data_IF_751700627570
#
_entry.id   IF_751700627570
#
_cell.length_a   1.000
_cell.length_b   1.000
_cell.length_c   1.000
_cell.angle_alpha   90.00
_cell.angle_beta   90.00
_cell.angle_gamma   90.00
#
_symmetry.space_group_name_H-M   'P 1'
#
loop_
_entity.id
_entity.type
_entity.pdbx_description
1 polymer ?
#
# COMPACT_ATOMS: atom_id res chain seq x y z
N UNK A 1 34.88 21.32 14.36
CA UNK A 1 34.07 20.54 13.24
C UNK A 1 33.07 21.38 12.61
N UNK A 2 33.15 21.98 11.12
CA UNK A 2 32.62 22.49 10.67
C UNK A 2 31.19 21.71 9.94
N UNK A 3 30.14 22.89 10.27
CA UNK A 3 28.74 22.11 10.06
C UNK A 3 28.77 22.53 8.43
N UNK A 4 28.98 21.30 7.67
CA UNK A 4 28.77 21.38 6.34
C UNK A 4 27.01 20.96 6.24
N UNK A 5 26.45 21.47 5.51
CA UNK A 5 25.12 21.17 5.24
C UNK A 5 25.29 19.43 4.29
N UNK A 6 24.22 18.66 4.95
CA UNK A 6 23.92 17.28 4.62
C UNK A 6 23.04 17.04 4.07
N UNK A 7 23.01 17.29 2.84
CA UNK A 7 21.11 17.31 2.26
C UNK A 7 21.02 15.65 1.72
N UNK A 8 21.90 14.79 1.55
CA UNK A 8 22.44 13.30 1.80
C UNK A 8 21.62 12.58 2.42
N UNK A 9 21.91 13.10 3.86
CA UNK A 9 21.59 12.19 5.01
C UNK A 9 20.05 12.80 5.52
N UNK A 10 19.59 13.77 5.12
CA UNK A 10 18.27 14.12 5.02
C UNK A 10 17.63 13.64 4.39
N UNK A 11 17.72 13.10 3.21
CA UNK A 11 17.01 12.66 2.38
C UNK A 11 16.66 10.70 3.12
N UNK A 12 18.27 10.14 3.54
CA UNK A 12 18.16 8.76 3.50
C UNK A 12 17.30 8.93 4.81
N UNK A 13 17.81 9.52 5.77
CA UNK A 13 16.66 9.36 6.98
C UNK A 13 15.11 9.82 6.83
N UNK A 14 14.97 11.08 5.64
CA UNK A 14 13.35 10.68 5.69
C UNK A 14 12.93 9.62 4.57
N UNK A 15 13.70 8.96 3.70
CA UNK A 15 13.59 7.45 2.85
C UNK A 15 12.96 6.62 3.88
N UNK A 16 14.17 6.35 5.09
CA UNK A 16 13.95 5.49 6.03
C UNK A 16 12.86 5.40 6.93
N UNK A 17 12.19 7.21 7.41
CA UNK A 17 11.22 7.32 8.03
C UNK A 17 9.89 7.09 7.56
N UNK A 18 9.71 7.38 5.95
CA UNK A 18 9.41 7.21 5.28
C UNK A 18 8.61 5.75 5.48
N UNK A 19 9.72 4.79 5.43
CA UNK A 19 9.72 3.37 4.63
C UNK A 19 8.77 2.56 5.90
N UNK A 20 9.21 3.20 7.39
CA UNK A 20 8.50 3.05 8.51
C UNK A 20 7.19 3.23 8.81
N UNK A 21 7.17 4.17 8.32
CA UNK A 21 5.35 4.84 8.09
C UNK A 21 4.38 4.48 7.32
N UNK A 22 5.39 4.13 6.33
CA UNK A 22 4.25 3.34 4.97
C UNK A 22 4.03 1.63 5.80
N UNK A 23 5.13 1.01 6.52
CA UNK A 23 4.72 0.07 7.35
C UNK A 23 3.66 -0.34 8.15
N UNK A 24 4.14 0.64 9.18
CA UNK A 24 3.29 1.12 10.36
C UNK A 24 1.21 1.31 9.97
N UNK A 25 1.71 2.18 8.54
CA UNK A 25 0.18 2.33 8.06
C UNK A 25 -0.29 1.44 7.49
N UNK A 26 0.20 0.38 7.04
CA UNK A 26 -0.42 -0.82 6.54
C UNK A 26 -0.62 -1.79 7.69
N UNK A 27 0.75 -2.04 8.57
CA UNK A 27 -0.29 -3.16 9.49
C UNK A 27 -1.21 -2.86 10.36
N UNK A 28 -1.42 -1.28 10.59
CA UNK A 28 -2.45 -0.69 11.00
C UNK A 28 -3.62 -0.99 9.95
N UNK A 29 -4.01 -1.56 8.76
CA UNK A 29 -4.70 -1.38 8.09
C UNK A 29 -5.54 -0.34 7.84
N UNK A 30 -4.81 0.91 7.77
CA UNK A 30 -5.38 2.09 7.61
C UNK A 30 -4.89 2.41 6.11
N UNK A 31 -3.89 2.15 5.71
CA UNK A 31 -3.76 2.06 3.86
C UNK A 31 -3.51 0.58 3.62
N UNK A 32 -4.35 0.49 2.51
CA UNK A 32 -3.32 -0.55 1.64
C UNK A 32 -2.29 -0.39 1.20
N UNK A 33 -0.89 -1.82 0.94
CA UNK A 33 0.24 -1.57 0.21
C UNK A 33 0.37 -1.42 -1.16
N UNK A 34 -0.21 -0.48 -1.11
CA UNK A 34 -0.13 0.07 -2.90
C UNK A 34 1.07 1.06 -3.06
N UNK A 35 1.51 0.88 -4.14
CA UNK A 35 2.52 2.01 -4.45
C UNK A 35 2.05 3.38 -4.57
N UNK A 36 1.37 3.31 -4.80
CA UNK A 36 0.39 5.43 -4.72
C UNK A 36 0.72 5.72 -3.42
N UNK A 37 0.35 4.67 -2.19
CA UNK A 37 0.81 5.11 -0.53
C UNK A 37 2.13 5.53 -0.37
N UNK A 38 2.63 4.23 -0.84
CA UNK A 38 4.44 4.35 -0.76
C UNK A 38 4.87 5.63 -1.45
N UNK A 39 4.74 5.90 -2.46
CA UNK A 39 5.42 6.94 -3.01
C UNK A 39 4.83 8.20 -2.75
N UNK A 40 3.64 8.42 -2.29
CA UNK A 40 3.14 9.65 -1.86
C UNK A 40 3.83 10.01 -0.57
N UNK A 41 4.14 8.97 0.40
CA UNK A 41 4.92 9.20 2.16
C UNK A 41 6.05 9.14 1.74
N UNK A 42 6.78 8.55 1.43
CA UNK A 42 7.79 8.72 0.66
C UNK A 42 8.25 9.89 -0.19
N UNK A 43 7.39 10.68 -0.94
CA UNK A 43 7.49 12.30 -1.09
C UNK A 43 7.61 13.39 -0.21
N UNK A 44 6.28 12.65 0.68
CA UNK A 44 6.08 13.37 2.02
C UNK A 44 8.04 13.78 2.67
N UNK A 45 7.38 12.73 3.30
CA UNK A 45 8.92 12.26 4.13
C UNK A 45 10.51 12.72 3.55
N UNK A 46 10.67 12.25 2.73
CA UNK A 46 11.97 12.80 1.95
C UNK A 46 12.02 14.35 1.69
N UNK A 47 11.25 14.79 1.44
CA UNK A 47 10.72 16.68 1.54
C UNK A 47 10.92 16.90 2.98
N UNK A 48 10.04 16.85 3.75
CA UNK A 48 9.73 17.29 5.21
C UNK A 48 11.54 16.93 5.77
N UNK A 49 11.85 16.18 5.89
CA UNK A 49 13.38 15.82 6.97
C UNK A 49 14.56 16.54 6.32
N UNK A 50 14.22 16.22 4.63
CA UNK A 50 15.42 17.43 3.62
C UNK A 50 15.15 18.86 4.12
N UNK A 51 14.23 19.38 3.91
CA UNK A 51 13.77 20.99 4.45
C UNK A 51 14.34 21.15 5.37
N UNK A 52 13.98 20.36 6.86
CA UNK A 52 14.53 20.30 8.74
C UNK A 52 15.92 20.62 8.19
N UNK A 53 16.83 19.38 7.97
CA UNK A 53 17.61 19.62 7.68
C UNK A 53 19.01 20.49 6.79
N UNK A 54 18.52 21.36 5.87
CA UNK A 54 19.03 21.81 5.12
C UNK A 54 18.56 23.13 5.17
N UNK A 55 19.14 23.93 6.34
CA UNK A 55 18.60 25.42 6.36
C UNK A 55 19.42 26.38 6.21
N UNK A 56 20.43 25.98 5.40
CA UNK A 56 20.81 27.01 4.39
C UNK A 56 21.34 26.55 3.06
N UNK A 57 19.79 26.63 2.00
CA UNK A 57 19.92 25.99 0.64
C UNK A 57 20.56 26.49 -0.56
N UNK A 58 21.45 28.24 0.07
CA UNK A 58 22.11 28.84 -0.76
C UNK A 58 23.33 27.82 -1.38
N UNK A 59 24.09 27.48 -0.10
CA UNK A 59 25.38 26.77 -0.09
C UNK A 59 25.11 24.84 -0.81
N UNK A 60 23.67 24.35 -0.94
CA UNK A 60 23.72 23.47 -1.48
C UNK A 60 22.58 23.69 -2.67
N UNK A 61 22.27 24.31 -3.24
CA UNK A 61 21.12 24.77 -4.07
C UNK A 61 21.10 23.24 -4.98
N UNK A 62 22.14 23.14 -6.04
CA UNK A 62 22.10 22.25 -6.97
C UNK A 62 21.62 20.69 -6.19
N UNK A 63 22.13 20.23 -4.96
CA UNK A 63 21.45 18.48 -4.27
C UNK A 63 19.90 18.97 -3.68
N UNK A 64 19.77 20.02 -3.15
CA UNK A 64 18.40 20.32 -2.75
C UNK A 64 17.65 20.58 -3.66
N UNK A 65 17.72 21.16 -5.09
CA UNK A 65 17.08 21.38 -5.65
C UNK A 65 16.24 19.85 -6.71
N UNK A 66 17.72 19.05 -6.49
CA UNK A 66 17.45 17.87 -6.95
C UNK A 66 16.40 16.91 -6.44
N UNK A 67 16.51 16.85 -4.98
CA UNK A 67 15.91 15.98 -3.92
C UNK A 67 14.44 16.69 -4.41
N UNK A 68 13.87 17.70 -4.25
CA UNK A 68 12.52 18.16 -4.17
C UNK A 68 12.24 18.02 -5.38
N UNK A 69 13.00 18.03 -6.99
CA UNK A 69 12.49 17.68 -8.01
C UNK A 69 11.65 16.25 -7.74
N UNK A 70 13.20 15.13 -7.20
CA UNK A 70 12.54 13.89 -7.51
C UNK A 70 11.36 13.65 -6.62
N UNK A 71 11.31 14.21 -4.99
CA UNK A 71 10.18 14.13 -3.77
C UNK A 71 8.96 14.31 -4.96
N UNK A 72 8.92 15.82 -5.65
CA UNK A 72 7.83 15.79 -6.71
C UNK A 72 7.33 14.89 -7.60
N UNK A 73 8.31 14.29 -8.71
CA UNK A 73 7.75 13.38 -9.37
C UNK A 73 7.23 11.90 -8.78
N UNK A 74 7.88 11.66 -7.06
CA UNK A 74 7.14 10.77 -6.31
C UNK A 74 6.05 10.89 -6.11
N UNK A 75 5.44 12.30 -5.88
CA UNK A 75 4.56 13.04 -5.17
C UNK A 75 3.32 12.99 -6.91
N UNK A 76 3.69 12.97 -7.63
CA UNK A 76 3.39 13.04 -9.18
C UNK A 76 2.87 11.52 -9.39
N UNK A 77 3.51 10.40 -9.12
CA UNK A 77 3.56 8.83 -9.44
C UNK A 77 2.31 8.50 -8.53
N UNK A 78 2.11 8.83 -6.78
CA UNK A 78 1.32 8.73 -6.07
C UNK A 78 -0.13 9.47 -6.63
N UNK A 79 -0.23 10.73 -7.39
CA UNK A 79 -1.01 11.41 -7.98
C UNK A 79 -1.79 10.87 -8.93
N UNK A 80 -0.94 10.55 -9.84
CA UNK A 80 -1.52 9.73 -11.09
C UNK A 80 -2.03 8.26 -11.23
N UNK A 81 -1.82 7.59 -10.19
CA UNK A 81 -2.78 6.48 -9.81
C UNK A 81 -4.10 6.05 -9.11
N UNK A 82 -4.45 7.37 -8.86
CA UNK A 82 -5.31 7.32 -8.06
C UNK A 82 -6.72 6.84 -8.33
N UNK A 83 -6.92 7.04 -10.11
CA UNK A 83 -8.38 6.14 -10.91
C UNK A 83 -8.02 4.31 -9.91
N UNK A 84 -7.21 3.66 -10.15
CA UNK A 84 -7.28 2.16 -9.44
C UNK A 84 -7.23 2.61 -8.13
N UNK A 85 -7.43 3.29 -7.55
CA UNK A 85 -7.35 2.89 -5.76
C UNK A 85 -9.47 3.64 -6.05
N UNK A 86 -9.85 3.80 -6.70
CA UNK A 86 -11.51 4.23 -7.08
C UNK A 86 -12.12 3.03 -7.29
N UNK A 87 -11.36 2.40 -8.60
CA UNK A 87 -12.46 1.39 -8.50
C UNK A 87 -12.39 0.24 -7.11
N UNK A 88 -13.79 0.42 -7.48
CA UNK A 88 -14.29 -1.26 -6.25
C UNK A 88 -13.81 -2.36 -6.60
N UNK A 89 -14.43 -2.88 -5.83
CA UNK A 89 -14.24 -4.87 -6.03
C UNK A 89 -15.47 -4.62 -7.33
N UNK A 90 -15.38 -6.06 -8.26
CA UNK A 90 -16.20 -6.28 -9.13
C UNK A 90 -16.76 -7.70 -9.20
N UNK A 91 -17.37 -8.18 -10.16
CA UNK A 91 -17.81 -9.07 -10.26
C UNK A 91 -18.35 -9.41 -11.47
N UNK A 92 -17.87 -10.34 -12.62
CA UNK A 92 -18.27 -10.58 -13.81
C UNK A 92 -19.48 -10.39 -13.97
N UNK A 93 -20.34 -10.25 -15.38
CA UNK A 93 -21.82 -10.08 -15.23
C UNK A 93 -22.56 -11.78 -15.57
N UNK A 94 -23.72 -12.29 -14.54
CA UNK A 94 -23.90 -13.36 -14.46
C UNK A 94 -23.02 -14.40 -13.30
N UNK A 95 -22.33 -14.25 -12.99
CA UNK A 95 -21.77 -14.19 -11.95
C UNK A 95 -21.84 -14.12 -10.22
N UNK A 96 -22.25 -14.82 -9.53
CA UNK A 96 -22.32 -14.45 -8.42
C UNK A 96 -21.20 -14.99 -7.09
N UNK A 97 -20.97 -13.82 -5.66
CA UNK A 97 -20.00 -14.49 -5.16
C UNK A 97 -20.49 -13.87 -4.00
N UNK A 98 -20.58 -14.42 -2.49
CA UNK A 98 -21.00 -13.75 -1.32
C UNK A 98 -20.09 -14.41 -0.04
N UNK A 99 -19.23 -13.34 0.46
CA UNK A 99 -18.90 -13.79 2.16
C UNK A 99 -19.69 -13.38 3.04
N UNK A 100 -19.51 -14.02 4.23
CA UNK A 100 -20.19 -14.03 5.37
C UNK A 100 -18.78 -13.89 6.87
N UNK A 101 -19.04 -12.73 7.33
CA UNK A 101 -17.43 -13.35 8.16
C UNK A 101 -18.73 -12.28 9.42
N UNK A 102 -17.84 -12.89 11.09
CA UNK A 102 -18.42 -12.55 12.38
C UNK A 102 -18.47 -10.65 11.74
N UNK A 103 -18.07 -10.19 11.34
CA UNK A 103 -18.44 -8.57 11.34
C UNK A 103 -19.41 -7.94 10.08
N UNK A 104 -20.10 -9.04 9.41
CA UNK A 104 -20.66 -8.83 8.30
C UNK A 104 -20.73 -9.51 6.91
N UNK A 105 -21.80 -9.25 6.00
CA UNK A 105 -21.77 -10.03 4.77
C UNK A 105 -21.01 -9.06 3.74
N UNK A 106 -20.72 -9.62 2.95
CA UNK A 106 -20.78 -8.35 1.25
C UNK A 106 -20.26 -9.40 0.28
N UNK A 107 -20.81 -8.57 -1.19
CA UNK A 107 -20.19 -9.40 -2.37
C UNK A 107 -19.15 -8.64 -2.56
N UNK A 108 -18.63 -8.68 -3.72
CA UNK A 108 -17.04 -8.55 -4.10
C UNK A 108 -17.12 -7.10 -4.84
N UNK A 109 -18.41 -6.59 -5.52
CA UNK A 109 -18.91 -5.80 -6.30
C UNK A 109 -19.74 -4.51 -5.34
N UNK A 110 -19.64 -5.17 -3.98
CA UNK A 110 -19.93 -4.07 -2.07
C UNK A 110 -18.76 -3.50 -1.54
N UNK A 111 -17.65 -4.05 -2.50
CA UNK A 111 -16.20 -4.10 -1.57
C UNK A 111 -15.83 -2.79 -2.34
N UNK A 112 -14.77 -1.96 -1.17
CA UNK A 112 -13.64 -0.82 -1.58
C UNK A 112 -12.45 -0.78 -1.13
N UNK A 113 -11.82 -0.04 -1.14
CA UNK A 113 -10.36 0.21 -0.27
C UNK A 113 -10.72 0.99 0.83
N UNK A 114 -12.02 1.93 1.28
CA UNK A 114 -12.81 2.44 1.88
C UNK A 114 -14.05 2.03 2.45
N UNK A 115 -14.84 1.04 2.36
CA UNK A 115 -15.54 0.27 2.57
C UNK A 115 -15.48 -1.61 2.25
N UNK A 116 -14.35 -2.48 2.86
CA UNK A 116 -13.40 -3.63 2.74
C UNK A 116 -14.03 -4.37 3.38
N UNK A 117 -14.98 -5.94 2.95
CA UNK A 117 -15.03 -7.05 3.16
C UNK A 117 -13.79 -7.06 5.11
N UNK A 118 -14.57 -7.04 6.10
CA UNK A 118 -13.50 -7.22 7.33
C UNK A 118 -13.77 -8.38 7.22
N UNK A 119 -12.71 -9.12 8.01
CA UNK A 119 -12.47 -10.46 8.70
C UNK A 119 -11.65 -10.39 9.93
N UNK A 120 -12.03 -10.89 10.76
CA UNK A 120 -10.92 -11.18 11.84
C UNK A 120 -9.99 -12.69 11.49
N UNK A 121 -8.58 -12.46 12.42
CA UNK A 121 -7.54 -13.56 12.10
C UNK A 121 -8.58 -15.13 12.73
N UNK A 122 -8.99 -14.76 13.35
CA UNK A 122 -9.98 -16.30 14.02
C UNK A 122 -11.23 -16.44 13.16
N UNK A 123 -11.82 -15.80 12.60
CA UNK A 123 -12.98 -16.16 11.39
C UNK A 123 -12.89 -16.82 11.17
N UNK A 124 -14.22 -17.80 10.86
CA UNK A 124 -14.91 -18.99 9.96
C UNK A 124 -15.29 -17.86 8.70
N UNK A 125 -15.34 -17.64 7.14
CA UNK A 125 -15.78 -16.89 6.58
C UNK A 125 -16.71 -18.17 6.06
N UNK A 126 -17.98 -17.49 5.65
CA UNK A 126 -18.78 -18.98 4.96
C UNK A 126 -19.33 -17.53 4.01
N UNK A 127 -19.32 -19.34 2.64
CA UNK A 127 -19.29 -18.33 1.04
C UNK A 127 -20.19 -18.89 0.41
N UNK A 128 -20.67 -18.38 -0.51
CA UNK A 128 -21.48 -19.12 -1.46
C UNK A 128 -20.67 -18.36 -2.81
N UNK A 129 -20.50 -19.24 -4.05
CA UNK A 129 -20.35 -18.94 -5.60
C UNK A 129 -21.30 -19.62 -6.09
N UNK A 130 -21.38 -18.47 -7.36
CA UNK A 130 -22.31 -19.04 -8.38
C UNK A 130 -22.53 -18.35 -9.27
N UNK A 131 -22.87 -19.02 -10.96
CA UNK A 131 -23.30 -18.74 -12.47
C UNK A 131 -24.45 -18.62 -12.79
N UNK A 132 -24.76 -17.62 -13.79
CA UNK A 132 -26.31 -18.14 -14.41
C UNK A 132 -25.85 -19.30 -15.42
N UNK A 133 -24.92 -19.70 -16.03
CA UNK A 133 -24.51 -20.66 -16.65
C UNK A 133 -23.70 -22.14 -15.74
N UNK A 134 -24.10 -23.05 -16.22
CA UNK A 134 -23.89 -24.48 -15.73
C UNK A 134 -21.97 -24.57 -16.60
N UNK A 135 -21.06 -24.76 -14.87
CA UNK A 135 -19.80 -24.90 -14.98
C UNK A 135 -19.61 -26.02 -15.58
N UNK A 136 -19.24 -26.36 -16.65
CA UNK A 136 -18.98 -28.22 -17.13
C UNK A 136 -17.29 -27.34 -17.01
N UNK A 137 -16.40 -28.53 -16.36
CA UNK A 137 -14.86 -28.63 -16.80
C UNK A 137 -14.34 -27.37 -16.11
N UNK A 138 -14.29 -26.87 -14.87
CA UNK A 138 -13.68 -25.47 -14.36
C UNK A 138 -12.70 -25.58 -14.05
N UNK A 139 -12.02 -24.02 -14.17
CA UNK A 139 -10.43 -24.21 -13.40
C UNK A 139 -10.57 -22.69 -13.16
N UNK A 140 -10.52 -22.73 -11.50
CA UNK A 140 -10.12 -21.90 -10.74
C UNK A 140 -9.09 -21.25 -10.17
N UNK A 141 -8.55 -20.25 -9.56
CA UNK A 141 -7.82 -19.45 -8.96
C UNK A 141 -8.12 -18.49 -8.27
N UNK A 142 -7.90 -17.84 -6.78
CA UNK A 142 -7.72 -17.07 -5.98
C UNK A 142 -6.17 -16.75 -5.73
N UNK A 143 -6.42 -15.34 -5.47
CA UNK A 143 -5.27 -15.03 -4.95
C UNK A 143 -5.04 -13.63 -4.12
N UNK A 144 -4.18 -12.72 -4.07
CA UNK A 144 -4.57 -11.93 -3.46
C UNK A 144 -2.95 -10.70 -3.90
N UNK A 145 -3.01 -9.31 -4.02
CA UNK A 145 -1.71 -8.47 -3.95
C UNK A 145 -1.35 -8.00 -2.76
N UNK A 146 -0.28 -8.52 -2.62
CA UNK A 146 0.97 -8.11 -1.89
C UNK A 146 1.27 -7.39 -2.06
N UNK A 147 1.81 -6.08 -1.47
CA UNK A 147 2.31 -4.50 -1.91
C UNK A 147 3.18 -4.79 -3.73
N UNK A 148 1.75 -5.03 -4.26
CA UNK A 148 1.79 -4.58 -5.55
C UNK A 148 2.22 -6.38 -6.44
N UNK A 149 2.40 -7.48 -6.30
CA UNK A 149 2.66 -8.71 -6.40
C UNK A 149 1.30 -9.49 -6.57
N UNK A 150 0.90 -10.20 -7.31
CA UNK A 150 -0.05 -11.47 -7.10
C UNK A 150 0.56 -12.46 -6.60
N UNK A 151 -0.18 -12.89 -5.43
CA UNK A 151 0.15 -14.15 -4.65
C UNK A 151 -0.92 -14.72 -4.82
N UNK A 152 -0.59 -15.92 -5.00
CA UNK A 152 -1.80 -16.78 -5.28
C UNK A 152 -1.77 -18.11 -4.09
N UNK A 153 -3.33 -17.65 -3.58
CA UNK A 153 -3.31 -18.62 -2.89
C UNK A 153 -4.34 -20.06 -2.74
N UNK A 154 -5.14 -19.57 -3.88
CA UNK A 154 -5.68 -21.58 -3.88
C UNK A 154 -5.41 -21.23 -5.55
N UNK A 155 -5.75 -22.83 -5.76
CA UNK A 155 -6.33 -23.00 -7.30
C UNK A 155 -6.51 -24.94 -7.61
N UNK A 156 -7.66 -24.77 -8.44
CA UNK A 156 -8.60 -25.97 -8.27
C UNK A 156 -8.73 -25.98 -10.07
N UNK A 157 -9.07 -27.41 -10.40
CA UNK A 157 -9.89 -28.21 -11.55
C UNK A 157 -10.64 -28.38 -10.91
N UNK A 158 -12.03 -28.97 -11.63
CA UNK A 158 -12.81 -29.76 -11.51
C UNK A 158 -13.47 -30.32 -12.60
N UNK A 159 -14.10 -31.80 -13.30
CA UNK A 159 -15.54 -31.64 -14.13
C UNK A 159 -16.20 -32.01 -13.03
N UNK A 160 -17.22 -30.77 -13.13
CA UNK A 160 -18.66 -30.68 -12.91
C UNK A 160 -19.52 -31.52 -13.40
N UNK A 161 -19.33 -33.03 -13.34
CA UNK A 161 -20.56 -34.32 -13.69
C UNK A 161 -21.67 -33.55 -12.91
N UNK A 162 -21.55 -33.10 -11.96
CA UNK A 162 -23.22 -33.02 -11.28
C UNK A 162 -24.05 -31.62 -11.79
N UNK A 163 -23.56 -30.80 -12.77
CA UNK A 163 -23.86 -29.89 -13.21
C UNK A 163 -24.19 -28.61 -12.39
N UNK A 164 -23.54 -28.78 -11.37
CA UNK A 164 -23.74 -27.62 -10.21
C UNK A 164 -23.37 -25.83 -10.83
N UNK A 165 -24.92 -24.81 -10.76
CA UNK A 165 -24.15 -23.80 -10.96
C UNK A 165 -23.78 -23.12 -9.74
N UNK A 166 -24.18 -23.53 -8.38
CA UNK A 166 -23.25 -22.99 -7.34
C UNK A 166 -22.34 -24.07 -6.30
N UNK A 167 -21.70 -23.31 -5.52
CA UNK A 167 -20.80 -24.18 -4.48
C UNK A 167 -20.83 -23.21 -2.89
N UNK A 168 -20.85 -23.26 -2.19
CA UNK A 168 -20.61 -22.81 -0.73
C UNK A 168 -19.91 -23.99 0.01
N UNK A 169 -19.52 -23.29 1.12
CA UNK A 169 -18.65 -23.89 2.20
C UNK A 169 -18.47 -22.72 2.80
N UNK A 170 -17.41 -23.40 4.33
CA UNK A 170 -16.96 -22.40 5.52
C UNK A 170 -15.59 -22.43 5.21
N UNK A 171 -14.42 -21.51 4.95
CA UNK A 171 -13.00 -21.09 5.38
C UNK A 171 -12.87 -20.54 6.50
N UNK A 172 -11.59 -21.44 7.69
CA UNK A 172 -11.08 -20.53 8.54
C UNK A 172 -9.94 -19.92 8.00
N UNK A 173 -10.15 -18.23 8.65
CA UNK A 173 -8.92 -17.41 7.94
C UNK A 173 -7.87 -17.82 8.52
N UNK A 174 -7.50 -17.93 10.10
CA UNK A 174 -6.39 -18.66 10.39
C UNK A 174 -5.59 -19.64 9.71
N UNK A 175 -6.34 -20.45 8.89
CA UNK A 175 -5.57 -21.39 8.33
C UNK A 175 -4.82 -20.93 7.00
N UNK A 176 -5.57 -19.98 6.51
CA UNK A 176 -4.97 -19.36 5.43
C UNK A 176 -4.19 -18.23 5.71
N UNK A 177 -3.97 -17.61 6.42
CA UNK A 177 -2.74 -16.40 7.32
C UNK A 177 -1.62 -17.60 7.57
N UNK A 178 -2.22 -18.66 8.18
CA UNK A 178 -1.17 -19.25 8.58
C UNK A 178 0.06 -20.18 7.40
N UNK A 179 -0.79 -20.85 6.27
CA UNK A 179 -0.01 -20.79 4.80
C UNK A 179 0.51 -19.97 4.26
N UNK A 180 -0.16 -19.03 4.09
CA UNK A 180 0.54 -17.39 3.39
C UNK A 180 1.70 -16.66 4.89
N UNK A 181 1.71 -16.76 6.12
CA UNK A 181 2.74 -16.80 6.81
C UNK A 181 3.68 -17.46 6.54
N UNK A 182 3.47 -18.76 6.65
CA UNK A 182 4.56 -19.56 6.59
C UNK A 182 5.20 -19.93 4.91
N UNK A 183 4.74 -19.70 4.04
CA UNK A 183 5.63 -19.19 2.60
C UNK A 183 6.03 -17.94 2.25
N UNK A 184 5.36 -16.46 3.02
CA UNK A 184 5.96 -15.37 2.34
C UNK A 184 6.88 -14.76 4.14
N UNK A 185 6.76 -15.36 5.03
CA UNK A 185 7.37 -15.04 6.40
C UNK A 185 6.46 -13.69 6.90
N UNK A 186 5.68 -13.48 6.50
CA UNK A 186 5.00 -11.94 6.70
C UNK A 186 3.68 -12.92 7.41
N UNK A 187 3.32 -11.57 8.43
CA UNK A 187 2.10 -11.75 9.02
C UNK A 187 1.58 -10.67 8.26
N UNK A 188 0.01 -11.08 8.04
CA UNK A 188 -0.58 -10.56 7.14
C UNK A 188 -1.83 -9.65 8.02
N UNK A 189 -1.71 -8.30 8.05
CA UNK A 189 -2.30 -7.22 8.59
C UNK A 189 -3.17 -6.36 7.62
N UNK A 190 -3.93 -6.21 7.70
CA UNK A 190 -4.97 -4.69 6.62
C UNK A 190 -5.46 -5.01 5.59
N UNK A 191 -5.44 -4.09 4.93
CA UNK A 191 -6.52 -4.11 3.90
C UNK A 191 -5.55 -4.63 2.57
N UNK A 192 -6.29 -5.85 1.79
CA UNK A 192 -6.04 -6.43 0.87
C UNK A 192 -6.93 -6.18 -0.42
N UNK A 193 -5.98 -6.60 -1.92
CA UNK A 193 -7.27 -7.02 -3.55
C UNK A 193 -6.91 -8.06 -3.47
N UNK A 194 -7.78 -8.88 -3.05
CA UNK A 194 -8.14 -10.17 -3.67
C UNK A 194 -8.52 -10.16 -5.51
N UNK A 195 -7.99 -11.49 -6.01
CA UNK A 195 -8.66 -11.36 -7.32
C UNK A 195 -8.69 -13.57 -7.47
N UNK A 196 -9.88 -13.08 -8.40
CA UNK A 196 -10.68 -14.52 -8.47
C UNK A 196 -10.72 -14.37 -9.87
N UNK A 197 -10.73 -15.67 -10.62
CA UNK A 197 -10.33 -15.86 -12.06
C UNK A 197 -11.06 -17.58 -11.80
N UNK A 198 -12.24 -17.91 -12.60
CA UNK A 198 -13.20 -19.03 -12.96
C UNK A 198 -13.01 -19.43 -14.51
N UNK A 199 -12.57 -20.25 -14.81
CA UNK A 199 -12.74 -20.67 -16.55
C UNK A 199 -13.63 -21.82 -16.61
N UNK A 200 -14.46 -21.90 -17.27
CA UNK A 200 -15.23 -22.87 -17.47
C UNK A 200 -15.45 -23.18 -19.28
N UNK A 201 -15.98 -24.22 -19.75
CA UNK A 201 -15.90 -24.01 -20.88
C UNK A 201 -16.98 -22.73 -21.53
N UNK A 202 -17.87 -22.81 -21.17
CA UNK A 202 -19.09 -21.77 -21.59
C UNK A 202 -18.88 -20.41 -21.19
N UNK A 203 -18.49 -20.37 -19.91
CA UNK A 203 -18.12 -18.70 -19.47
C UNK A 203 -16.72 -18.74 -18.05
N UNK A 204 -16.43 -17.68 -18.39
CA UNK A 204 -15.03 -17.22 -17.83
C UNK A 204 -16.30 -16.20 -16.64
N UNK A 205 -15.49 -16.31 -15.64
CA UNK A 205 -16.01 -15.30 -14.34
C UNK A 205 -14.59 -15.20 -13.49
N UNK A 206 -14.61 -13.31 -13.53
CA UNK A 206 -13.49 -12.57 -12.90
C UNK A 206 -14.50 -11.93 -11.57
N UNK A 207 -13.20 -12.43 -10.75
CA UNK A 207 -13.59 -11.22 -9.05
C UNK A 207 -12.77 -10.35 -9.01
N UNK A 208 -13.08 -9.29 -8.69
CA UNK A 208 -11.89 -8.36 -7.67
C UNK A 208 -13.11 -8.30 -6.21
N UNK A 209 -11.76 -8.02 -5.21
CA UNK A 209 -12.55 -7.39 -4.10
C UNK A 209 -11.57 -6.96 -2.91
N UNK A 210 -11.91 -6.33 -1.92
CA UNK A 210 -10.94 -6.02 -1.21
C UNK A 210 -11.44 -6.65 0.28
N UNK A 211 -10.45 -7.07 1.04
CA UNK A 211 -10.83 -7.84 2.12
C UNK A 211 -9.92 -6.78 2.99
N UNK A 212 -10.05 -7.02 4.29
CA UNK A 212 -9.42 -6.52 5.30
C UNK A 212 -9.30 -7.31 6.60
N UNK A 213 -7.89 -8.02 6.79
CA UNK A 213 -7.56 -8.57 8.14
C UNK A 213 -7.57 -7.71 8.49
N UNK A 214 -8.24 -7.63 10.11
CA UNK A 214 -7.88 -7.33 11.48
C UNK A 214 -6.82 -7.35 12.09
N UNK A 215 -5.82 -6.48 12.44
CA UNK A 215 -4.96 -6.64 12.85
C UNK A 215 -5.07 -6.97 14.64
N UNK A 216 -4.23 -7.70 15.18
CA UNK A 216 -4.46 -7.60 17.16
C UNK A 216 -4.34 -6.83 17.82
N UNK A 217 -4.32 -5.34 16.97
CA UNK A 217 -3.73 -4.39 17.86
C UNK A 217 -2.36 -3.34 17.90
N UNK A 218 -2.24 -2.01 17.63
CA UNK A 218 -1.29 -1.09 16.83
C UNK A 218 -0.22 -1.40 17.50
N UNK A 219 0.20 -2.38 19.21
CA UNK A 219 1.14 -2.88 19.35
C UNK A 219 1.63 -4.04 19.62
N UNK A 220 0.88 -5.20 18.94
CA UNK A 220 0.71 -6.39 19.21
C UNK A 220 1.87 -6.73 18.08
N UNK A 221 2.61 -8.13 18.31
CA UNK A 221 3.38 -8.34 17.61
C UNK A 221 4.88 -7.99 17.44
N UNK A 222 6.13 -8.71 17.35
CA UNK A 222 7.73 -8.22 17.63
C UNK A 222 7.80 -7.04 16.29
N UNK A 223 7.35 -7.44 15.14
CA UNK A 223 7.33 -6.50 14.08
C UNK A 223 6.94 -5.46 14.18
N UNK A 224 5.91 -5.01 14.74
CA UNK A 224 5.06 -3.96 15.13
C UNK A 224 5.94 -2.92 16.51
N UNK A 225 6.06 -3.70 17.44
CA UNK A 225 6.91 -2.95 18.33
C UNK A 225 8.11 -2.37 17.87
N UNK A 226 9.07 -3.58 17.22
CA UNK A 226 9.93 -3.19 15.90
C UNK A 226 9.94 -1.99 15.26
N UNK A 227 8.54 -1.56 14.33
CA UNK A 227 8.60 -0.15 13.72
C UNK A 227 8.29 0.99 14.48
N UNK A 228 7.33 0.35 16.00
CA UNK A 228 7.34 2.06 16.73
C UNK A 228 8.33 2.13 17.87
N UNK A 229 9.29 1.20 17.63
CA UNK A 229 10.91 2.11 18.57
C UNK A 229 11.30 2.51 16.85
N UNK A 230 11.82 1.71 15.90
CA UNK A 230 12.35 2.51 14.81
C UNK A 230 11.65 3.84 14.26
N UNK A 231 10.31 4.05 14.52
CA UNK A 231 9.96 5.62 13.88
C UNK A 231 10.38 6.10 15.23
N UNK A 232 10.35 6.18 16.76
CA UNK A 232 10.28 6.66 17.76
C UNK A 232 12.10 7.19 17.31
N UNK A 233 13.14 6.14 17.40
CA UNK A 233 14.35 6.51 17.30
C UNK A 233 14.66 7.70 15.68
N UNK A 234 14.27 6.91 14.74
CA UNK A 234 14.55 8.04 13.62
C UNK A 234 14.04 9.41 13.89
N UNK A 235 12.97 9.60 14.44
CA UNK A 235 12.25 10.55 14.99
C UNK A 235 13.05 12.06 15.61
N UNK A 236 13.48 10.90 17.10
CA UNK A 236 14.79 11.27 18.00
C UNK A 236 15.68 11.57 17.28
N UNK A 237 16.41 10.94 16.70
CA UNK A 237 17.80 11.33 15.39
C UNK A 237 17.48 12.28 14.68
N UNK A 238 16.34 12.98 13.98
CA UNK A 238 16.12 13.91 13.10
C UNK A 238 15.75 15.08 13.76
N UNK A 239 15.16 14.60 15.36
CA UNK A 239 15.17 15.84 15.94
C UNK A 239 16.60 16.72 16.24
N UNK A 240 17.63 15.58 16.93
CA UNK A 240 18.76 16.22 17.40
C UNK A 240 19.45 16.55 16.17
N UNK A 241 19.51 15.73 15.43
CA UNK A 241 20.32 16.73 13.95
C UNK A 241 19.91 17.96 13.60
N UNK A 242 18.51 18.24 13.28
CA UNK A 242 17.84 19.60 13.56
C UNK A 242 18.23 20.48 14.36
N UNK A 243 18.47 19.77 15.23
CA UNK A 243 19.29 21.20 16.55
C UNK A 243 20.51 21.05 16.83
N UNK A 244 21.06 19.85 16.01
CA UNK A 244 22.96 20.41 16.01
C UNK A 244 23.00 21.14 14.63
N UNK A 245 22.13 21.11 13.37
CA UNK A 245 22.51 21.83 12.06
C UNK A 245 22.08 23.39 12.81
N UNK A 246 20.89 23.87 13.31
CA UNK A 246 19.97 24.96 14.41
C UNK A 246 21.38 25.67 15.07
N UNK A 247 22.00 24.96 15.70
CA UNK A 247 22.89 25.21 16.85
C UNK A 247 24.41 25.92 16.24
N UNK A 248 24.46 25.16 15.38
CA UNK A 248 26.06 25.44 14.49
C UNK A 248 25.81 26.83 13.87
N UNK A 249 24.85 26.89 13.32
CA UNK A 249 24.59 28.16 12.13
C UNK A 249 23.79 29.12 13.76
N UNK A 250 23.58 28.80 14.68
CA UNK A 250 23.72 30.53 15.55
C UNK A 250 24.98 30.72 16.04
N UNK A 251 25.56 29.77 16.47
CA UNK A 251 26.99 29.72 16.61
C UNK A 251 28.08 30.59 15.91
N UNK A 252 27.48 30.09 14.31
CA UNK A 252 28.84 30.77 13.42
C UNK A 252 28.01 32.62 12.84
N UNK A 253 26.64 32.26 13.05
CA UNK A 253 25.69 33.51 13.05
C UNK A 253 26.61 34.87 14.53
N UNK A 254 26.35 34.02 15.85
CA UNK A 254 27.12 34.92 16.95
C UNK A 254 28.39 34.97 16.65
N UNK A 255 29.65 33.73 16.06
CA UNK A 255 30.90 34.19 16.18
C UNK A 255 31.02 35.61 14.80
N UNK A 256 30.68 35.38 13.65
CA UNK A 256 30.98 36.50 12.70
C UNK A 256 29.90 37.92 13.48
N UNK A 257 28.95 37.40 14.03
CA UNK A 257 28.66 39.22 14.53
C UNK A 257 28.96 39.44 15.72
N UNK A 258 30.15 38.22 16.39
CA UNK A 258 30.83 38.87 17.86
C UNK A 258 32.23 39.85 16.84
N UNK A 259 32.48 40.00 15.84
CA UNK A 259 33.94 41.22 15.26
C UNK A 259 34.77 40.59 15.56
N UNK A 260 35.51 39.08 16.37
CA UNK A 260 36.48 38.52 15.93
C UNK A 260 36.82 37.95 14.09
N UNK A 261 36.98 39.57 13.41
CA UNK A 261 37.36 39.53 12.11
C UNK A 261 39.18 38.75 12.96
N UNK A 262 39.63 37.82 11.86
CA UNK A 262 40.89 37.71 11.49
C UNK A 262 41.44 38.47 11.17
N UNK A 263 42.27 39.93 12.08
CA UNK A 263 43.45 40.91 12.11
C UNK A 263 44.22 39.67 10.99
N UNK A 264 44.24 40.03 9.80
CA UNK A 264 45.17 38.97 8.79
C UNK A 264 45.57 40.25 8.19
N UNK A 265 47.09 40.68 8.10
CA UNK A 265 47.44 41.66 7.14
C UNK A 265 46.50 42.71 6.95
N UNK A 266 47.15 44.17 7.87
CA UNK A 266 47.87 45.32 8.33
C UNK A 266 48.73 45.25 7.30
N UNK A 267 48.95 45.80 6.30
CA UNK A 267 49.86 46.03 5.38
C UNK A 267 49.99 47.63 5.53
N UNK A 268 51.16 47.90 5.97
CA UNK A 268 51.46 49.61 5.92
C UNK A 268 51.63 49.96 5.04
N UNK A 269 51.46 51.14 4.39
CA UNK A 269 51.57 51.92 3.01
C UNK A 269 52.77 51.82 2.05
N UNK A 270 52.40 51.73 1.21
CA UNK A 270 53.50 52.13 0.08
C UNK A 270 53.49 53.67 0.14
N UNK A 271 54.84 54.47 0.56
CA UNK A 271 54.83 55.47 -0.33
C UNK A 271 56.65 55.16 -0.66
N UNK A 272 56.75 55.71 -1.92
CA UNK A 272 57.23 56.38 -2.43
C UNK A 272 57.41 56.47 -3.95
N UNK A 273 57.48 57.89 -4.07
CA UNK A 273 57.40 58.28 -5.74
C UNK A 273 58.30 59.51 -5.35
N UNK A 274 57.97 60.04 -7.22
CA UNK A 274 60.11 60.39 -7.41
C UNK A 274 60.35 61.85 -7.28
N UNK A 275 61.52 62.13 -8.34
CA UNK A 275 61.42 62.64 -9.42
C UNK A 275 62.41 62.62 -10.35
N UNK A 276 62.09 62.53 -11.74
CA UNK A 276 62.34 63.65 -12.70
C UNK A 276 63.04 62.95 -14.13
N UNK A 277 62.84 63.07 -15.18
CA UNK A 277 61.75 64.03 -16.29
C UNK A 277 62.09 63.42 -18.02
N UNK A 278 61.73 63.90 -19.10
CA UNK A 278 61.19 63.63 -19.79
C UNK A 278 61.35 63.39 -21.37
N UNK A 279 60.65 62.59 -22.06
CA UNK A 279 60.37 63.65 -23.69
C UNK A 279 58.80 63.18 -24.71
N UNK A 280 58.33 64.03 -25.41
CA UNK A 280 57.24 64.36 -25.53
C UNK A 280 56.94 63.78 -26.89
N UNK A 281 55.60 64.57 -27.77
CA UNK A 281 54.80 63.47 -28.31
C UNK A 281 54.50 63.48 -29.96
N UNK A 282 53.88 62.92 -30.55
CA UNK A 282 52.72 62.69 -31.88
C UNK A 282 51.90 61.80 -32.20
N UNK A 283 50.89 61.72 -32.33
CA UNK A 283 50.18 62.61 -33.50
C UNK A 283 48.78 61.73 -33.46
N UNK A 284 47.29 61.93 -32.82
CA UNK A 284 46.54 62.51 -33.75
C UNK A 284 46.00 62.25 -35.16
N UNK A 285 45.00 61.81 -34.96
CA UNK A 285 43.41 61.44 -36.26
C UNK A 285 42.93 60.63 -36.32
N UNK A 286 41.58 60.33 -36.66
CA UNK A 286 40.39 61.45 -36.97
C UNK A 286 39.17 60.33 -37.13
N UNK A 287 38.29 61.39 -36.54
CA UNK A 287 36.83 60.66 -36.35
C UNK A 287 36.23 60.62 -38.05
N UNK A 288 34.88 59.65 -37.69
CA UNK A 288 33.96 60.14 -38.66
C UNK A 288 32.59 58.92 -38.10
N UNK A 289 31.23 59.37 -37.09
CA UNK A 289 30.34 59.64 -37.81
C UNK A 289 29.71 59.33 -38.89
N UNK A 290 28.59 58.72 -38.92
CA UNK A 290 26.94 59.14 -38.50
C UNK A 290 25.80 58.32 -38.85
N UNK A 291 24.79 58.22 -37.64
CA UNK A 291 23.28 58.40 -38.10
C UNK A 291 22.87 57.15 -38.95
N UNK A 292 20.91 56.62 -38.81
CA UNK A 292 20.56 57.11 -38.26
C UNK A 292 19.00 56.24 -38.25
N UNK A 293 18.96 56.30 -36.98
CA UNK A 293 16.79 56.13 -36.81
C UNK A 293 15.91 55.31 -37.56
N UNK A 294 15.23 54.37 -37.39
CA UNK A 294 13.69 54.64 -36.83
C UNK A 294 12.84 53.60 -36.88
N UNK A 295 12.01 53.56 -35.94
CA UNK A 295 11.00 52.58 -35.20
C UNK A 295 9.84 52.94 -35.40
N UNK A 296 8.32 52.39 -35.12
CA UNK A 296 7.55 51.33 -35.59
C UNK A 296 6.10 51.46 -36.74
N UNK A 297 5.25 50.92 -36.68
CA UNK A 297 4.87 49.67 -36.00
C UNK A 297 3.26 48.61 -36.22
N UNK A 298 2.72 48.25 -35.83
CA UNK A 298 1.77 47.47 -36.30
C UNK A 298 0.97 46.55 -37.44
N UNK A 299 0.01 46.03 -37.81
CA UNK A 299 -0.90 44.99 -36.85
C UNK A 299 -1.10 43.78 -37.70
N UNK A 300 -2.45 43.06 -37.25
CA UNK A 300 -2.40 41.45 -36.90
C UNK A 300 -2.70 40.88 -38.28
N UNK A 301 -3.54 39.95 -38.47
CA UNK A 301 -4.45 38.77 -39.64
C UNK A 301 -5.19 37.55 -38.88
N UNK A 302 -5.59 38.31 -38.26
CA UNK A 302 -7.24 37.23 -38.24
C UNK A 302 -7.58 35.79 -38.53
N UNK A 303 -8.35 35.26 -38.33
CA UNK A 303 -8.81 33.78 -38.29
C UNK A 303 -9.96 32.88 -39.66
N UNK A 304 -9.83 32.09 -39.41
CA UNK A 304 -10.99 31.19 -39.81
C UNK A 304 -11.35 30.09 -39.20
N UNK A 305 -11.75 28.85 -39.14
CA UNK A 305 -12.06 27.24 -38.73
C UNK A 305 -12.88 26.31 -39.03
N UNK A 306 -12.64 24.90 -38.52
CA UNK A 306 -12.88 23.82 -39.04
C UNK A 306 -11.96 22.58 -38.03
N UNK A 307 -12.77 21.55 -37.70
CA UNK A 307 -13.52 20.85 -37.58
C UNK A 307 -13.88 20.10 -36.74
N UNK A 308 -14.84 19.21 -36.68
CA UNK A 308 -15.27 18.62 -35.08
C UNK A 308 -15.13 17.00 -35.74
N UNK A 309 -14.17 16.28 -35.14
CA UNK A 309 -14.17 14.69 -34.82
C UNK A 309 -14.41 14.16 -33.98
N UNK A 310 -15.80 13.29 -33.65
CA UNK A 310 -15.75 11.82 -33.20
C UNK A 310 -14.52 11.18 -32.88
N UNK A 311 -14.59 10.63 -31.98
CA UNK A 311 -14.16 8.81 -32.26
C UNK A 311 -15.19 8.37 -31.16
N UNK A 312 -16.07 7.60 -32.11
CA UNK A 312 -16.25 6.31 -31.22
C UNK A 312 -15.56 5.16 -31.54
N UNK A 313 -16.08 3.75 -30.81
CA UNK A 313 -15.42 2.55 -30.91
C UNK A 313 -14.89 1.76 -32.04
N UNK A 314 -13.90 0.84 -31.37
CA UNK A 314 -13.22 -0.70 -32.29
C UNK A 314 -11.74 -0.36 -32.58
N UNK A 315 -11.14 -0.42 -31.75
CA UNK A 315 -9.50 -1.75 -31.86
C UNK A 315 -10.03 -3.00 -31.04
N UNK A 316 -10.16 -4.08 -31.91
CA UNK A 316 -9.86 -5.46 -31.66
C UNK A 316 -8.19 -6.08 -32.10
N UNK A 317 -8.11 -6.29 -31.40
CA UNK A 317 -6.98 -7.79 -30.84
C UNK A 317 -5.79 -7.64 -32.62
N UNK A 318 -4.58 -7.65 -32.10
CA UNK A 318 -3.10 -8.76 -32.13
C UNK A 318 -2.01 -7.75 -31.75
N UNK A 319 -1.73 -8.43 -30.92
CA UNK A 319 -0.34 -9.35 -31.23
C UNK A 319 0.43 -9.53 -30.05
N UNK A 320 0.54 -10.91 -29.78
CA UNK A 320 1.25 -11.34 -28.60
C UNK A 320 3.19 -11.18 -28.94
N UNK A 321 3.25 -10.42 -28.20
CA UNK A 321 5.30 -10.47 -28.10
C UNK A 321 5.23 -11.70 -26.72
N UNK A 322 6.31 -12.50 -26.97
CA UNK A 322 6.66 -13.54 -25.97
C UNK A 322 7.76 -13.15 -25.13
N UNK A 323 7.66 -13.14 -24.11
CA UNK A 323 8.27 -12.54 -22.82
C UNK A 323 9.35 -13.93 -22.41
N UNK A 324 10.74 -14.18 -22.84
CA UNK A 324 11.55 -14.92 -22.51
C UNK A 324 11.54 -15.42 -20.79
N UNK A 325 10.93 -16.15 -20.62
CA UNK A 325 11.48 -16.60 -19.20
C UNK A 325 12.72 -16.88 -19.08
N UNK A 326 13.08 -16.27 -18.40
CA UNK A 326 14.55 -16.21 -17.71
C UNK A 326 14.47 -17.30 -16.22
N UNK A 327 15.30 -18.71 -16.48
CA UNK A 327 14.73 -19.37 -15.32
C UNK A 327 14.88 -19.23 -14.12
N UNK A 328 13.55 -19.97 -13.40
CA UNK A 328 13.62 -20.64 -12.17
C UNK A 328 13.94 -22.21 -12.03
N UNK A 329 14.86 -22.57 -11.44
CA UNK A 329 14.90 -24.01 -11.03
C UNK A 329 13.72 -24.66 -10.66
N UNK A 330 13.50 -25.80 -10.97
CA UNK A 330 12.63 -26.58 -10.75
C UNK A 330 12.51 -26.77 -9.27
N UNK A 331 11.11 -26.43 -8.83
CA UNK A 331 10.60 -27.26 -8.22
C UNK A 331 9.48 -28.37 -8.54
N UNK A 332 8.82 -29.54 -8.77
CA UNK A 332 8.24 -30.53 -8.90
C UNK A 332 6.63 -30.05 -8.50
N UNK A 333 5.80 -30.05 -9.25
CA UNK A 333 4.33 -29.97 -8.62
C UNK A 333 4.02 -31.28 -8.78
N UNK A 334 3.93 -31.34 -6.79
CA UNK A 334 3.36 -31.57 -5.98
C UNK A 334 1.78 -31.62 -6.64
N UNK A 335 1.27 -32.94 -7.16
CA UNK A 335 -0.56 -32.37 -7.46
C UNK A 335 -0.88 -33.38 -6.39
N UNK A 336 -0.95 -32.45 -5.45
CA UNK A 336 -1.86 -32.33 -4.51
C UNK A 336 -3.25 -31.36 -5.07
N UNK A 337 -4.04 -32.67 -5.27
CA UNK A 337 -5.84 -32.34 -5.98
C UNK A 337 -5.89 -32.00 -4.41
N UNK A 338 -6.55 -31.13 -3.73
CA UNK A 338 -7.03 -30.87 -2.51
C UNK A 338 -8.62 -30.47 -2.58
N UNK A 339 -9.50 -31.25 -2.75
CA UNK A 339 -10.75 -31.02 -2.83
C UNK A 339 -11.04 -29.80 -1.85
N UNK A 340 -11.65 -29.13 -2.60
CA UNK A 340 -12.49 -27.69 -1.64
C UNK A 340 -12.70 -28.06 -0.26
N UNK A 341 -12.14 -27.65 1.19
CA UNK A 341 -13.09 -28.14 2.45
C UNK A 341 -14.46 -27.48 2.22
N UNK A 342 -15.24 -28.72 1.84
CA UNK A 342 -16.55 -27.98 1.92
C UNK A 342 -17.80 -28.96 1.98
N UNK A 343 -17.55 -30.24 1.64
CA UNK A 343 -18.40 -31.13 1.41
C UNK A 343 -18.42 -32.79 2.47
N UNK A 344 -17.88 -32.34 3.60
CA UNK A 344 -18.30 -33.06 4.97
C UNK A 344 -19.83 -33.02 5.10
N UNK A 345 -20.78 -33.80 4.42
CA UNK A 345 -22.02 -34.11 5.07
C UNK A 345 -21.38 -34.90 6.29
N UNK A 346 -22.09 -34.39 7.84
CA UNK A 346 -22.00 -35.51 8.64
C UNK A 346 -22.85 -36.81 8.07
N UNK A 347 -22.35 -38.02 8.10
CA UNK A 347 -23.07 -39.11 7.92
C UNK A 347 -23.72 -39.40 9.85
N UNK A 348 -24.95 -39.09 9.93
CA UNK A 348 -25.18 -39.26 11.37
C UNK A 348 -25.80 -41.33 11.16
N UNK A 349 -25.14 -41.34 11.99
CA UNK A 349 -24.91 -43.11 12.19
C UNK A 349 -26.17 -43.86 12.55
N UNK A 350 -27.15 -44.29 11.49
CA UNK A 350 -28.08 -44.90 11.79
C UNK A 350 -28.32 -45.69 12.90
N UNK A 351 -29.54 -45.62 13.82
CA UNK A 351 -29.35 -46.77 14.66
C UNK A 351 -30.00 -48.62 14.15
N UNK A 352 -29.09 -49.10 14.27
CA UNK A 352 -29.97 -50.82 14.45
C UNK A 352 -29.28 -51.27 15.78
N UNK A 353 -29.99 -51.70 16.45
CA UNK A 353 -30.13 -52.66 17.45
C UNK A 353 -29.54 -53.85 17.37
N UNK A 354 -29.57 -54.45 18.32
CA UNK A 354 -29.42 -55.94 18.42
C UNK A 354 -28.32 -56.48 19.51
N UNK A 355 -29.06 -56.50 20.82
CA UNK A 355 -29.32 -57.70 21.46
C UNK A 355 -27.79 -57.75 22.40
N UNK A 356 -27.65 -57.83 23.32
CA UNK A 356 -27.15 -58.82 24.50
C UNK A 356 -25.84 -60.06 24.26
N UNK A 357 -24.82 -60.39 25.15
CA UNK A 357 -25.08 -60.59 26.54
C UNK A 357 -23.84 -60.34 27.76
N UNK A 358 -24.32 -60.18 28.82
CA UNK A 358 -23.59 -60.25 29.72
C UNK A 358 -22.51 -60.55 29.80
N UNK A 359 -20.90 -60.03 30.38
CA UNK A 359 -20.33 -60.77 31.77
C UNK A 359 -19.77 -59.69 32.53
N UNK A 360 -19.85 -60.68 33.78
CA UNK A 360 -19.85 -60.80 34.98
C UNK A 360 -18.95 -60.32 36.03
N UNK A 361 -18.51 -58.88 36.74
CA UNK A 361 -17.82 -58.69 38.28
C UNK A 361 -16.60 -58.19 37.93
N UNK A 362 -15.87 -57.44 39.09
CA UNK A 362 -16.82 -56.62 39.86
C UNK A 362 -15.45 -55.65 40.49
N UNK A 363 -16.07 -54.31 40.68
CA UNK A 363 -15.04 -53.64 42.51
C UNK A 363 -14.90 -52.02 42.11
N UNK A 364 -15.60 -51.28 42.53
CA UNK A 364 -15.28 -50.13 43.60
C UNK A 364 -16.26 -49.22 43.67
N UNK A 365 -16.57 -49.19 45.20
CA UNK A 365 -17.61 -48.58 45.67
C UNK A 365 -16.91 -46.91 45.74
N UNK A 366 -17.98 -46.04 45.57
CA UNK A 366 -18.83 -45.05 46.21
C UNK A 366 -17.77 -44.00 46.26
N UNK A 367 -18.21 -42.37 46.30
CA UNK A 367 -19.74 -42.13 46.56
C UNK A 367 -20.20 -40.98 45.78
N UNK A 368 -21.90 -41.14 45.79
CA UNK A 368 -23.00 -39.81 45.90
C UNK A 368 -22.49 -38.66 46.57
N UNK A 369 -22.82 -37.65 46.03
CA UNK A 369 -22.93 -36.47 45.85
C UNK A 369 -24.23 -35.72 45.35
N UNK A 370 -25.30 -35.45 46.14
CA UNK A 370 -26.58 -34.98 46.46
C UNK A 370 -26.33 -33.10 46.05
N UNK A 371 -27.13 -32.94 45.07
CA UNK A 371 -28.03 -31.58 44.91
C UNK A 371 -27.65 -30.57 44.26
N UNK A 372 -28.51 -29.28 43.93
CA UNK A 372 -30.13 -29.60 44.02
C UNK A 372 -30.46 -29.15 42.69
N UNK A 373 -31.71 -29.64 42.45
CA UNK A 373 -32.88 -28.59 41.07
C UNK A 373 -32.93 -27.66 41.79
N UNK A 374 -32.79 -26.87 39.92
CA UNK A 374 -33.57 -25.77 40.30
C UNK A 374 -35.20 -25.69 39.19
N UNK A 375 -35.79 -25.11 39.25
CA UNK A 375 -37.57 -25.26 39.30
C UNK A 375 -37.77 -24.60 37.98
N UNK A 376 -39.19 -25.04 37.46
CA UNK A 376 -39.12 -25.17 36.10
C UNK A 376 -40.06 -23.60 35.79
N UNK A 377 -40.06 -23.22 35.09
CA UNK A 377 -40.64 -21.56 34.53
C UNK A 377 -41.54 -21.47 33.87
N UNK A 378 -42.82 -21.41 34.01
CA UNK A 378 -44.03 -21.50 33.29
C UNK A 378 -44.34 -20.50 31.81
N UNK A 379 -44.75 -20.90 31.03
CA UNK A 379 -45.89 -20.25 29.82
C UNK A 379 -45.69 -18.22 29.78
N UNK A 380 -46.05 -18.12 29.03
CA UNK A 380 -46.29 -16.93 28.27
C UNK A 380 -47.42 -16.38 28.85
N UNK A 381 -47.96 -14.47 28.47
CA UNK A 381 -48.48 -14.05 27.24
C UNK A 381 -47.84 -12.84 26.95
N UNK A 382 -48.39 -12.62 25.61
CA UNK A 382 -49.02 -11.14 25.08
C UNK A 382 -48.09 -9.90 24.60
N UNK A 383 -48.16 -9.97 22.97
CA UNK A 383 -47.71 -8.92 22.29
C UNK A 383 -48.77 -7.96 22.55
N UNK A 384 -48.43 -6.67 22.45
CA UNK A 384 -49.41 -5.27 22.42
C UNK A 384 -49.30 -4.84 20.87
N UNK A 385 -50.51 -5.19 19.71
CA UNK A 385 -50.95 -4.49 18.82
C UNK A 385 -51.18 -2.63 19.22
N UNK A 386 -50.73 -2.09 18.30
CA UNK A 386 -51.01 -1.04 18.08
C UNK A 386 -50.09 0.13 17.50
N UNK A 387 -49.80 1.14 16.63
CA UNK A 387 -50.96 1.71 16.63
C UNK A 387 -50.77 2.39 15.20
N UNK A 388 -51.71 2.55 14.25
CA UNK A 388 -51.19 3.91 13.15
C UNK A 388 -51.25 5.48 13.57
N UNK A 389 -49.96 5.91 12.67
CA UNK A 389 -50.10 7.34 13.10
C UNK A 389 -49.51 7.96 10.98
#
# INVERSE_FOLDING_TARGET
MDAKPRPLLGSLLGLLLGIVVVALLWQLGVVPPDRLVLFGVLAVTVALVTIILTQRTVLVRKRFVMLMVLSGLLAGVAVAGIPDAIAGGSITDGCSADGTSSLGSKTPAQTSIADPFAVTRTDTVQWTAGSTAVLTNWRSALGMDVGGFQVKTWSGSSANNDQKQSNSGSAAVASHLKDIEGSTGITLAGIYHMYGHLDADQRTCDMSAYVRVQGEGAFTGALNRGLWIALGALSLITIIMAGVVRHSITRAARAAASGLAPMAAAQPPATSKPPAEPTQPSEAGRQTSTDTRSRPPQEPNKAAPASRETPGSNVRATDNAPVEQMGARGVEPTQGVEPMPGNGEAAVPGADGDVLPETDNPGATTPLSDGPEAPPITDSPDRPAGEAG
#
